data_IF_252447453112
#
_entry.id   IF_252447453112
#
_cell.length_a   1.000
_cell.length_b   1.000
_cell.length_c   1.000
_cell.angle_alpha   90.00
_cell.angle_beta   90.00
_cell.angle_gamma   90.00
#
_symmetry.space_group_name_H-M   'P 1'
#
loop_
_entity.id
_entity.type
_entity.pdbx_description
1 polymer ?
#
# COMPACT_ATOMS: atom_id res chain seq x y z
N UNK A 1 9.04 -36.87 45.03
CA UNK A 1 10.59 -36.77 44.11
C UNK A 1 10.72 -37.41 43.29
N UNK A 2 10.26 -36.67 42.13
CA UNK A 2 10.08 -36.84 40.86
C UNK A 2 11.15 -35.15 39.81
N UNK A 3 12.10 -36.14 39.54
CA UNK A 3 13.31 -35.25 38.85
C UNK A 3 12.60 -35.43 37.02
N UNK A 4 12.57 -34.07 36.72
CA UNK A 4 12.42 -33.75 35.31
C UNK A 4 13.68 -33.77 34.71
N UNK A 5 14.31 -34.36 33.83
CA UNK A 5 15.19 -34.23 33.00
C UNK A 5 14.82 -33.41 31.58
N UNK A 6 14.82 -31.97 31.29
CA UNK A 6 14.98 -31.41 30.44
C UNK A 6 15.95 -31.74 29.26
N UNK A 7 15.62 -32.49 28.29
CA UNK A 7 16.70 -32.46 26.92
C UNK A 7 16.03 -31.29 26.28
N UNK A 8 17.04 -30.62 26.02
CA UNK A 8 17.10 -29.30 24.67
C UNK A 8 17.76 -29.53 23.63
N UNK A 9 17.64 -29.69 22.71
CA UNK A 9 18.87 -30.07 21.34
C UNK A 9 19.10 -28.95 21.14
N UNK A 10 19.88 -28.20 21.10
CA UNK A 10 20.54 -26.80 20.33
C UNK A 10 20.83 -27.24 19.11
N UNK A 11 19.90 -26.75 18.18
CA UNK A 11 20.97 -26.68 17.16
C UNK A 11 20.48 -25.22 16.24
N UNK A 12 21.79 -24.56 16.58
CA UNK A 12 22.46 -22.98 16.00
C UNK A 12 22.75 -23.61 14.69
N UNK A 13 22.34 -23.48 13.71
CA UNK A 13 22.85 -23.14 12.14
C UNK A 13 22.82 -21.58 12.08
N UNK A 14 24.13 -21.97 11.93
CA UNK A 14 25.44 -20.57 11.39
C UNK A 14 25.35 -20.88 9.99
N UNK A 15 24.34 -20.49 8.39
CA UNK A 15 24.80 -20.17 7.29
C UNK A 15 26.17 -19.47 7.21
N UNK A 16 26.96 -20.59 6.44
CA UNK A 16 28.36 -20.13 5.66
C UNK A 16 28.82 -19.20 4.89
N UNK A 17 28.75 -18.06 5.43
CA UNK A 17 29.61 -17.08 3.71
C UNK A 17 30.33 -17.68 3.11
N UNK A 18 30.21 -17.74 1.53
CA UNK A 18 31.10 -18.26 0.68
C UNK A 18 31.53 -17.18 0.38
N UNK A 19 32.72 -17.13 0.78
CA UNK A 19 33.90 -16.30 -0.55
C UNK A 19 34.13 -16.68 -1.43
N UNK A 20 34.27 -15.02 -2.59
CA UNK A 20 34.53 -15.41 -3.74
C UNK A 20 35.84 -15.99 -3.64
N UNK A 21 36.28 -16.55 -5.09
CA UNK A 21 37.57 -17.18 -5.12
C UNK A 21 38.43 -15.95 -6.01
N UNK A 22 39.26 -16.09 -5.48
CA UNK A 22 40.29 -14.77 -6.67
C UNK A 22 41.25 -15.81 -7.42
N UNK A 23 40.98 -15.52 -8.85
CA UNK A 23 41.89 -16.53 -9.97
C UNK A 23 42.76 -15.05 -10.58
N UNK A 24 44.06 -15.04 -10.72
CA UNK A 24 44.63 -14.67 -10.85
C UNK A 24 44.70 -14.18 -12.75
N UNK A 25 45.10 -13.58 -12.98
CA UNK A 25 45.74 -12.55 -13.94
C UNK A 25 46.98 -13.27 -15.07
N UNK A 26 46.46 -13.05 -16.29
CA UNK A 26 47.66 -13.01 -17.30
C UNK A 26 46.98 -12.40 -18.59
N UNK A 27 48.21 -11.30 -18.98
CA UNK A 27 48.56 -11.03 -20.22
C UNK A 27 47.57 -10.14 -21.00
N UNK A 28 48.31 -8.94 -21.24
CA UNK A 28 48.60 -8.39 -22.70
C UNK A 28 47.59 -8.37 -23.42
N UNK A 29 47.22 -7.22 -23.67
CA UNK A 29 47.58 -6.13 -25.19
C UNK A 29 46.74 -5.40 -25.19
N UNK A 30 47.49 -4.22 -25.42
CA UNK A 30 46.40 -2.53 -25.72
C UNK A 30 45.75 -2.84 -27.20
N UNK A 31 44.11 -2.75 -27.14
CA UNK A 31 43.58 -1.86 -28.35
C UNK A 31 42.86 -1.51 -28.41
N UNK A 32 43.24 0.35 -28.09
CA UNK A 32 41.95 1.28 -27.88
C UNK A 32 41.12 0.68 -29.72
N UNK A 33 39.52 0.87 -29.26
CA UNK A 33 38.69 1.35 -30.15
C UNK A 33 38.25 2.46 -30.05
N UNK A 34 37.98 3.34 -30.49
CA UNK A 34 37.20 4.35 -30.88
C UNK A 34 36.36 4.64 -30.30
N UNK A 35 36.02 6.14 -29.85
CA UNK A 35 34.50 6.76 -29.75
C UNK A 35 33.56 6.02 -30.67
N UNK A 36 32.92 5.01 -30.02
CA UNK A 36 31.04 4.65 -30.79
C UNK A 36 30.29 5.64 -29.61
N UNK A 37 29.65 6.27 -30.64
CA UNK A 37 28.35 7.21 -30.50
C UNK A 37 27.54 6.70 -29.02
N UNK A 38 27.43 7.45 -28.16
CA UNK A 38 26.30 6.79 -27.47
C UNK A 38 24.80 7.05 -27.93
N UNK A 39 23.88 5.89 -29.00
CA UNK A 39 23.00 6.03 -28.98
C UNK A 39 22.04 6.47 -27.87
N UNK A 40 21.37 7.77 -27.94
CA UNK A 40 20.65 7.97 -27.18
C UNK A 40 19.54 6.84 -26.80
N UNK A 41 19.09 6.38 -25.36
CA UNK A 41 18.46 5.76 -24.48
C UNK A 41 17.08 5.98 -24.82
N UNK A 42 16.57 5.27 -25.58
CA UNK A 42 15.19 5.13 -26.01
C UNK A 42 14.00 5.60 -24.74
N UNK A 43 13.65 6.77 -24.63
CA UNK A 43 12.56 7.25 -23.31
C UNK A 43 11.67 6.49 -23.31
N UNK A 44 11.73 5.84 -22.26
CA UNK A 44 10.53 4.65 -22.18
C UNK A 44 9.81 5.83 -21.78
N UNK A 45 8.69 5.30 -22.64
CA UNK A 45 6.79 5.94 -22.92
C UNK A 45 6.22 5.08 -22.28
N UNK A 46 6.17 5.71 -20.86
CA UNK A 46 5.12 5.05 -20.44
C UNK A 46 3.46 5.77 -21.07
N UNK A 47 3.11 4.28 -21.26
CA UNK A 47 1.70 4.56 -22.12
C UNK A 47 0.59 4.39 -20.90
N UNK A 48 0.26 5.32 -20.36
CA UNK A 48 -1.35 5.62 -19.21
C UNK A 48 -2.15 4.59 -20.12
N UNK A 49 -3.07 3.87 -19.58
CA UNK A 49 -3.58 3.40 -20.34
C UNK A 49 -5.16 4.11 -19.90
N UNK A 50 -6.32 4.53 -20.81
CA UNK A 50 -7.31 5.69 -20.82
C UNK A 50 -8.22 5.24 -19.85
N UNK A 51 -8.15 3.79 -18.92
CA UNK A 51 -8.65 3.74 -17.60
C UNK A 51 -7.90 4.29 -16.42
N UNK A 52 -6.49 4.22 -16.40
CA UNK A 52 -6.02 5.27 -15.43
C UNK A 52 -6.20 6.04 -15.19
N UNK A 53 -6.65 6.86 -16.68
CA UNK A 53 -6.39 7.98 -16.37
C UNK A 53 -7.81 8.61 -15.76
N UNK A 54 -8.99 7.93 -16.21
CA UNK A 54 -10.32 8.08 -15.57
C UNK A 54 -10.31 8.03 -14.28
N UNK A 55 -9.74 6.85 -13.72
CA UNK A 55 -9.40 6.84 -12.16
C UNK A 55 -8.71 8.10 -11.56
N UNK A 56 -7.37 8.48 -11.90
CA UNK A 56 -6.86 9.40 -11.50
C UNK A 56 -7.80 10.63 -11.51
N UNK A 57 -8.35 11.01 -13.01
CA UNK A 57 -9.27 12.05 -12.77
C UNK A 57 -10.59 11.78 -11.80
N UNK A 58 -11.09 10.81 -11.19
CA UNK A 58 -12.38 10.73 -10.92
C UNK A 58 -11.99 10.83 -9.26
N UNK A 59 -10.52 10.58 -8.84
CA UNK A 59 -9.90 10.72 -7.82
C UNK A 59 -9.82 12.09 -7.48
N UNK A 60 -9.34 12.95 -8.57
CA UNK A 60 -8.90 14.20 -7.95
C UNK A 60 -10.14 15.22 -8.24
N UNK A 61 -11.63 14.65 -9.15
CA UNK A 61 -12.67 15.37 -8.76
C UNK A 61 -13.40 14.75 -7.56
N UNK A 62 -13.25 13.46 -6.62
CA UNK A 62 -13.35 13.70 -5.94
C UNK A 62 -12.72 13.99 -3.99
N UNK A 63 -11.69 14.38 -4.93
CA UNK A 63 -11.09 15.20 -3.45
C UNK A 63 -10.13 16.73 -3.96
N UNK A 64 -11.40 17.52 -4.68
CA UNK A 64 -11.03 18.84 -4.79
C UNK A 64 -10.89 19.53 -4.12
N UNK A 65 -12.77 19.21 -3.33
CA UNK A 65 -12.81 20.21 -2.15
C UNK A 65 -11.68 20.01 -1.21
N UNK A 66 -11.19 18.93 -1.08
CA UNK A 66 -9.68 19.28 0.29
C UNK A 66 -8.89 19.99 -0.39
N UNK A 67 -8.29 19.57 -1.24
CA UNK A 67 -7.45 20.19 -2.24
C UNK A 67 -7.65 21.86 -2.30
N UNK A 68 -8.89 22.59 -2.42
CA UNK A 68 -9.05 24.02 -2.39
C UNK A 68 -9.42 24.38 -1.11
N UNK A 69 -9.45 23.50 0.20
CA UNK A 69 -9.64 23.60 1.49
C UNK A 69 -8.60 24.71 1.96
N UNK A 70 -7.70 24.99 1.36
CA UNK A 70 -6.29 25.39 2.18
C UNK A 70 -5.62 24.65 3.28
N UNK A 71 -6.23 23.72 3.50
CA UNK A 71 -5.89 22.80 4.90
C UNK A 71 -4.24 22.72 4.75
N UNK A 72 -3.94 22.69 5.63
CA UNK A 72 -2.60 21.77 6.09
C UNK A 72 -2.07 20.73 4.62
N UNK A 73 -0.76 20.26 4.16
CA UNK A 73 -0.91 19.24 3.50
C UNK A 73 -1.09 17.98 4.22
N UNK A 74 -0.42 17.68 5.26
CA UNK A 74 -0.83 16.70 6.22
C UNK A 74 -1.87 16.07 6.29
N UNK A 75 -3.12 17.45 6.65
CA UNK A 75 -4.47 16.89 6.74
C UNK A 75 -4.95 16.25 5.50
N UNK A 76 -4.65 17.45 4.42
CA UNK A 76 -5.17 16.99 3.40
C UNK A 76 -5.34 15.64 2.79
N UNK A 77 -3.66 15.19 3.20
CA UNK A 77 -3.38 13.78 2.83
C UNK A 77 -4.42 12.80 3.53
N UNK A 78 -4.16 12.77 4.97
CA UNK A 78 -5.29 12.18 6.09
C UNK A 78 -6.61 12.02 5.54
N UNK A 79 -7.51 13.27 5.09
CA UNK A 79 -8.68 13.50 4.79
C UNK A 79 -8.72 12.60 3.44
N UNK A 80 -7.84 12.40 2.56
CA UNK A 80 -7.98 11.98 1.10
C UNK A 80 -8.00 10.40 1.68
N UNK A 81 -7.15 9.92 2.66
CA UNK A 81 -6.98 8.64 2.87
C UNK A 81 -8.14 8.33 3.49
N UNK A 82 -8.98 8.73 4.28
CA UNK A 82 -10.13 8.72 5.15
C UNK A 82 -10.85 8.20 3.94
N UNK A 83 -11.00 9.13 2.86
CA UNK A 83 -12.45 9.17 1.88
C UNK A 83 -12.09 7.97 1.36
N UNK A 84 -10.82 7.47 1.14
CA UNK A 84 -10.52 6.38 0.04
C UNK A 84 -10.72 5.21 0.81
N UNK A 85 -10.18 4.89 1.71
CA UNK A 85 -10.66 3.82 2.99
C UNK A 85 -12.24 3.83 3.13
N UNK A 86 -13.28 4.71 3.36
CA UNK A 86 -14.44 4.78 3.04
C UNK A 86 -15.15 3.75 1.91
N UNK A 87 -14.51 4.35 0.84
CA UNK A 87 -14.49 4.18 -0.51
C UNK A 87 -14.71 2.51 -0.78
N UNK A 88 -13.06 1.60 -0.29
CA UNK A 88 -12.72 0.68 -0.45
C UNK A 88 -14.02 -0.09 0.61
N UNK A 89 -14.28 0.10 1.73
CA UNK A 89 -14.88 -0.15 2.83
C UNK A 89 -16.07 -0.56 2.32
N UNK A 90 -17.09 0.52 1.21
CA UNK A 90 -17.62 0.40 0.54
C UNK A 90 -17.35 -0.52 -0.45
N UNK A 91 -17.40 -1.13 -1.35
CA UNK A 91 -16.41 -1.88 -2.30
C UNK A 91 -16.24 -2.94 -1.91
N UNK A 92 -15.79 -3.71 -0.27
CA UNK A 92 -15.89 -4.50 0.00
C UNK A 92 -17.34 -5.24 0.78
N UNK A 93 -17.85 -4.31 1.05
CA UNK A 93 -19.55 -4.83 1.73
C UNK A 93 -20.27 -5.21 0.46
N UNK A 94 -19.99 -4.34 -0.51
CA UNK A 94 -20.76 -4.61 -1.99
C UNK A 94 -20.61 -6.29 -2.82
N UNK A 95 -19.27 -6.13 -2.11
CA UNK A 95 -18.36 -7.81 -2.72
C UNK A 95 -18.78 -8.80 -2.02
N UNK A 96 -19.22 -8.42 -0.58
CA UNK A 96 -19.62 -9.40 0.21
C UNK A 96 -20.84 -9.94 0.15
N UNK A 97 -22.29 -8.60 -0.36
CA UNK A 97 -23.46 -8.80 -0.81
C UNK A 97 -23.53 -9.87 -1.83
N UNK A 98 -22.72 -9.11 -3.12
CA UNK A 98 -22.75 -10.26 -4.37
C UNK A 98 -22.22 -11.75 -3.97
N UNK A 99 -20.97 -11.92 -3.42
CA UNK A 99 -20.70 -13.33 -2.87
C UNK A 99 -22.01 -14.17 -2.50
N UNK A 100 -22.87 -13.08 -1.25
CA UNK A 100 -23.73 -13.79 -0.75
C UNK A 100 -25.30 -13.71 -2.00
N UNK A 101 -25.34 -13.40 -3.13
CA UNK A 101 -26.49 -13.36 -3.56
C UNK A 101 -26.21 -14.29 -5.26
N UNK A 102 -24.87 -15.00 -4.99
CA UNK A 102 -24.00 -15.60 -6.33
C UNK A 102 -24.60 -16.98 -6.41
N UNK A 103 -25.45 -17.70 -6.54
CA UNK A 103 -25.98 -18.79 -6.49
C UNK A 103 -25.24 -19.99 -7.62
N UNK A 104 -24.16 -19.59 -8.33
CA UNK A 104 -23.62 -19.89 -8.56
C UNK A 104 -22.30 -20.85 -8.21
N UNK A 105 -21.60 -20.57 -6.92
CA UNK A 105 -20.96 -20.32 -5.91
C UNK A 105 -21.36 -21.51 -4.90
N UNK A 106 -20.49 -22.41 -5.05
CA UNK A 106 -20.67 -23.78 -4.11
C UNK A 106 -20.62 -23.15 -2.20
N UNK A 107 -21.31 -23.45 -1.72
CA UNK A 107 -21.47 -23.35 -0.30
C UNK A 107 -19.70 -23.03 0.42
N UNK A 108 -18.63 -24.11 0.10
CA UNK A 108 -17.35 -23.85 0.59
C UNK A 108 -16.79 -22.61 0.03
N UNK A 109 -16.86 -22.59 -1.42
CA UNK A 109 -16.43 -21.79 -1.97
C UNK A 109 -17.04 -19.79 -1.84
N UNK A 110 -17.87 -20.04 -1.56
CA UNK A 110 -18.67 -18.65 -1.14
C UNK A 110 -18.37 -18.39 0.39
N UNK A 111 -18.03 -19.50 1.31
CA UNK A 111 -17.49 -19.38 2.45
C UNK A 111 -15.66 -18.80 2.33
N UNK A 112 -15.51 -19.51 1.58
CA UNK A 112 -13.76 -18.89 1.53
C UNK A 112 -13.44 -17.67 1.05
N UNK A 113 -14.12 -17.38 0.58
CA UNK A 113 -14.61 -15.78 -0.38
C UNK A 113 -14.80 -14.80 0.69
N UNK A 114 -16.13 -15.18 1.15
CA UNK A 114 -16.75 -14.11 2.54
C UNK A 114 -15.91 -14.13 3.69
N UNK A 115 -15.05 -14.98 3.50
CA UNK A 115 -13.43 -14.64 4.93
C UNK A 115 -12.63 -14.11 4.59
N UNK A 116 -12.09 -14.35 3.27
CA UNK A 116 -10.97 -13.41 2.85
C UNK A 116 -11.65 -12.14 2.73
N UNK A 117 -13.31 -11.55 2.23
CA UNK A 117 -13.60 -10.40 2.53
C UNK A 117 -13.63 -9.46 3.69
N UNK A 118 -14.09 -10.33 4.71
CA UNK A 118 -13.96 -10.07 5.79
C UNK A 118 -12.88 -9.69 7.05
N UNK A 119 -12.06 -10.73 6.10
CA UNK A 119 -10.44 -10.08 7.08
C UNK A 119 -9.98 -8.78 6.47
N UNK A 120 -10.02 -8.61 4.94
CA UNK A 120 -10.14 -7.29 4.55
C UNK A 120 -10.99 -5.92 4.98
N UNK A 121 -12.22 -6.20 4.92
CA UNK A 121 -13.35 -5.11 5.97
C UNK A 121 -12.56 -5.26 7.06
N UNK A 122 -11.80 -5.63 8.30
CA UNK A 122 -11.34 -5.81 9.48
C UNK A 122 -9.84 -5.38 9.17
N UNK A 123 -9.22 -5.18 8.55
CA UNK A 123 -7.68 -4.13 7.99
C UNK A 123 -8.21 -3.19 7.57
N UNK A 124 -9.36 -3.29 6.78
CA UNK A 124 -9.67 -1.36 6.26
C UNK A 124 -10.20 -0.82 7.76
N UNK A 125 -11.12 -1.27 8.02
CA UNK A 125 -11.88 -0.67 9.70
C UNK A 125 -10.53 -0.41 10.74
N UNK A 126 -9.21 -0.91 11.17
CA UNK A 126 -8.10 -0.45 11.56
C UNK A 126 -7.45 0.55 11.17
N UNK A 127 -7.37 0.14 10.02
CA UNK A 127 -6.14 1.50 9.07
C UNK A 127 -7.57 2.95 9.06
N UNK A 128 -8.73 2.62 8.80
CA UNK A 128 -9.88 3.87 9.14
C UNK A 128 -9.51 4.30 10.74
N UNK A 129 -9.68 3.49 11.84
CA UNK A 129 -9.48 3.78 12.64
C UNK A 129 -7.92 4.59 13.21
N UNK A 130 -6.94 3.93 12.50
CA UNK A 130 -5.33 4.70 12.81
C UNK A 130 -5.40 5.94 12.07
N UNK A 131 -5.82 6.25 11.07
CA UNK A 131 -6.27 7.60 10.11
C UNK A 131 -6.83 8.67 10.96
N UNK A 132 -8.05 8.49 11.61
CA UNK A 132 -8.56 8.99 12.46
C UNK A 132 -8.17 9.71 14.13
N UNK A 133 -7.18 8.70 14.20
CA UNK A 133 -6.65 8.75 15.45
C UNK A 133 -5.30 10.07 15.23
N UNK A 134 -5.15 9.55 13.98
CA UNK A 134 -4.01 10.75 13.04
C UNK A 134 -4.32 12.42 12.93
N UNK A 135 -5.50 12.02 12.40
CA UNK A 135 -6.29 13.48 11.90
C UNK A 135 -6.59 14.24 13.04
N UNK A 136 -7.23 13.59 14.10
CA UNK A 136 -7.40 13.66 15.27
C UNK A 136 -6.27 14.88 16.34
N UNK A 137 -5.20 13.67 15.81
CA UNK A 137 -3.95 14.74 16.71
C UNK A 137 -3.23 16.12 15.80
N UNK A 138 -3.51 15.68 14.30
CA UNK A 138 -3.10 16.75 13.82
C UNK A 138 -4.07 17.99 13.70
N UNK A 139 -5.34 17.99 13.80
CA UNK A 139 -5.70 18.83 14.37
C UNK A 139 -6.03 19.93 15.59
N UNK A 140 -5.38 19.18 16.28
CA UNK A 140 -4.94 19.80 17.98
C UNK A 140 -4.12 21.23 17.60
N UNK A 141 -3.56 20.99 16.23
CA UNK A 141 -2.31 21.85 16.03
C UNK A 141 -2.72 23.31 14.67
N UNK A 142 -4.35 23.10 14.49
CA UNK A 142 -5.07 24.11 13.54
C UNK A 142 -5.84 24.94 14.20
N UNK A 143 -6.27 26.09 13.67
CA UNK A 143 -6.49 27.23 13.48
C UNK A 143 -7.99 26.51 14.19
N UNK A 144 -8.53 27.23 15.15
CA UNK A 144 -10.32 26.86 15.21
C UNK A 144 -10.92 26.81 13.82
N UNK A 145 -10.74 27.53 12.70
CA UNK A 145 -11.43 27.81 11.60
C UNK A 145 -10.87 26.71 10.42
N UNK A 146 -9.67 25.64 10.59
CA UNK A 146 -8.93 24.97 9.71
C UNK A 146 -9.89 23.49 10.33
N UNK A 147 -9.86 23.82 11.51
CA UNK A 147 -10.76 22.04 12.68
C UNK A 147 -12.22 22.16 12.12
N UNK A 148 -12.86 22.95 11.54
CA UNK A 148 -14.32 22.60 11.36
C UNK A 148 -14.44 22.70 10.08
N UNK A 149 -13.28 23.19 9.12
CA UNK A 149 -13.35 22.90 7.99
C UNK A 149 -13.03 21.25 7.76
N UNK A 150 -12.21 21.02 8.67
CA UNK A 150 -11.30 19.08 8.28
C UNK A 150 -12.09 18.52 8.45
N UNK A 151 -13.25 19.02 9.83
CA UNK A 151 -14.67 18.27 10.17
C UNK A 151 -15.40 18.16 9.23
N UNK A 152 -15.92 19.15 8.72
CA UNK A 152 -17.12 19.21 7.37
C UNK A 152 -16.31 18.65 6.66
N UNK A 153 -15.31 18.30 5.88
CA UNK A 153 -14.57 17.65 4.83
C UNK A 153 -14.81 16.07 5.39
N UNK A 154 -14.19 15.79 6.59
CA UNK A 154 -14.36 14.23 6.96
C UNK A 154 -15.58 13.89 7.36
N UNK A 155 -16.92 14.48 7.20
CA UNK A 155 -18.77 13.93 7.17
C UNK A 155 -19.14 13.36 5.66
N UNK A 156 -18.25 14.39 4.66
CA UNK A 156 -18.50 13.69 3.33
C UNK A 156 -18.08 12.34 2.92
#
# INVERSE_FOLDING_TARGET
MLSIDGNLPSRTMVPTLLEPKKASAVGAEAQTPALGETKPAEGVSVTFSGASLKAANAEKAANSDIEESGLDENVQKLLKMIRQLKQQIAEKMAEMSSIMADKRLSPDQAQAKLGGVQAALGGLQAALTSAYASLSEAMKNLSAEDAMKAASLMAK
#
